data_IF_841073392753
#
_entry.id   IF_841073392753
#
_cell.length_a   1.000
_cell.length_b   1.000
_cell.length_c   1.000
_cell.angle_alpha   90.00
_cell.angle_beta   90.00
_cell.angle_gamma   90.00
#
_symmetry.space_group_name_H-M   'P 1'
#
loop_
_entity.id
_entity.type
_entity.pdbx_description
1 polymer ?
#
# COMPACT_ATOMS: atom_id res chain seq x y z
N UNK A 1 0.64 -28.52 13.74
CA UNK A 1 -0.26 -27.29 12.99
C UNK A 1 -0.59 -25.99 13.78
N UNK A 2 -1.32 -24.76 13.43
CA UNK A 2 -0.43 -24.29 12.16
C UNK A 2 -0.65 -22.85 13.04
N UNK A 3 -0.21 -22.08 13.08
CA UNK A 3 -0.71 -20.51 12.83
C UNK A 3 0.46 -19.73 13.27
N UNK A 4 1.84 -19.30 12.64
CA UNK A 4 2.41 -18.20 13.17
C UNK A 4 3.44 -18.09 11.74
N UNK A 5 2.76 -17.34 10.66
CA UNK A 5 2.83 -17.28 9.39
C UNK A 5 2.22 -16.28 8.92
N UNK A 6 1.28 -15.65 9.30
CA UNK A 6 -0.50 -15.00 8.98
C UNK A 6 0.03 -13.07 8.68
N UNK A 7 0.77 -12.41 9.26
CA UNK A 7 1.22 -11.14 8.87
C UNK A 7 2.35 -10.60 7.98
N UNK A 8 3.25 -11.51 7.92
CA UNK A 8 3.98 -11.20 7.19
C UNK A 8 2.90 -11.20 5.11
N UNK A 9 2.39 -12.24 5.21
CA UNK A 9 1.74 -12.66 3.82
C UNK A 9 1.16 -11.32 3.26
N UNK A 10 0.14 -10.66 4.12
CA UNK A 10 -0.41 -10.17 3.56
C UNK A 10 0.17 -8.77 2.47
N UNK A 11 1.35 -8.53 3.70
CA UNK A 11 2.53 -7.22 2.75
C UNK A 11 3.03 -7.68 1.70
N UNK A 12 3.49 -9.10 1.40
CA UNK A 12 4.06 -9.68 0.52
C UNK A 12 3.21 -10.07 -0.76
N UNK A 13 2.15 -10.46 -0.26
CA UNK A 13 1.00 -10.40 -1.71
C UNK A 13 0.59 -8.94 -1.84
N UNK A 14 0.40 -8.16 -1.07
CA UNK A 14 -0.07 -6.69 -1.47
C UNK A 14 1.32 -6.30 -2.28
N UNK A 15 2.50 -6.03 -2.27
CA UNK A 15 3.55 -6.00 -2.80
C UNK A 15 3.92 -6.46 -3.97
N UNK A 16 3.57 -7.19 -4.31
CA UNK A 16 3.30 -8.86 -5.65
C UNK A 16 2.06 -8.45 -6.76
N UNK A 17 0.98 -8.18 -5.67
CA UNK A 17 -0.37 -7.45 -6.49
C UNK A 17 0.45 -6.33 -7.04
N UNK A 18 0.86 -5.36 -6.45
CA UNK A 18 1.11 -3.94 -7.05
C UNK A 18 2.00 -4.06 -7.88
N UNK A 19 2.92 -4.47 -7.70
CA UNK A 19 3.93 -4.74 -8.90
C UNK A 19 3.30 -5.54 -10.30
N UNK A 20 2.94 -6.68 -10.15
CA UNK A 20 1.98 -7.40 -11.37
C UNK A 20 0.81 -6.23 -12.01
N UNK A 21 0.02 -5.65 -11.34
CA UNK A 21 -1.21 -5.02 -11.85
C UNK A 21 -0.41 -3.34 -12.40
N UNK A 22 0.96 -3.06 -11.30
CA UNK A 22 1.34 -1.37 -11.78
C UNK A 22 0.47 -0.39 -11.15
N UNK A 23 -0.03 -0.65 -10.01
CA UNK A 23 -1.22 -0.06 -9.21
C UNK A 23 -1.39 -0.54 -7.70
N UNK A 24 -1.44 0.73 -6.95
CA UNK A 24 -1.47 0.50 -5.82
C UNK A 24 -2.67 -0.15 -5.05
N UNK A 25 -2.16 -1.05 -4.13
CA UNK A 25 -2.74 -2.02 -3.27
C UNK A 25 -3.24 -1.94 -1.96
N UNK A 26 -4.18 -1.65 -1.40
CA UNK A 26 -4.60 -1.73 0.20
C UNK A 26 -4.85 -2.68 1.18
N UNK A 27 -4.52 -2.52 2.09
CA UNK A 27 -4.55 -3.83 3.10
C UNK A 27 -5.34 -2.94 4.34
N UNK A 28 -6.50 -3.54 4.54
CA UNK A 28 -7.48 -3.20 5.10
C UNK A 28 -8.04 -4.36 6.16
N UNK A 29 -7.69 -4.13 7.51
CA UNK A 29 -8.10 -5.49 8.33
C UNK A 29 -7.44 -6.71 7.72
N UNK A 30 -6.25 -6.65 7.88
CA UNK A 30 -5.51 -7.87 6.90
C UNK A 30 -6.45 -8.40 5.51
N UNK A 31 -7.41 -8.09 4.56
CA UNK A 31 -7.87 -7.89 2.89
C UNK A 31 -7.26 -6.80 2.31
N UNK A 32 -6.78 -7.31 1.34
CA UNK A 32 -6.12 -7.02 -0.49
C UNK A 32 -7.10 -5.90 -1.03
N UNK A 33 -7.23 -5.02 -1.58
CA UNK A 33 -8.12 -4.33 -2.36
C UNK A 33 -7.16 -3.28 -3.53
N UNK A 34 -7.72 -3.39 -4.69
CA UNK A 34 -7.34 -2.08 -5.09
C UNK A 34 -8.04 -0.92 -5.22
N UNK A 35 -9.12 -0.90 -4.45
CA UNK A 35 -10.04 0.50 -4.25
C UNK A 35 -9.39 0.85 -3.17
N UNK A 36 -9.15 2.66 -3.23
CA UNK A 36 -9.18 3.07 -2.07
C UNK A 36 -9.69 2.84 -0.93
N UNK A 37 -9.53 2.47 0.19
CA UNK A 37 -10.28 2.38 1.18
C UNK A 37 -10.42 3.49 2.31
N UNK A 38 -11.62 4.10 3.00
CA UNK A 38 -11.04 4.95 3.67
C UNK A 38 -10.13 5.08 4.83
N UNK A 39 -9.88 3.79 5.30
CA UNK A 39 -9.12 3.82 6.26
C UNK A 39 -8.04 2.95 6.17
N UNK A 40 -7.13 2.48 5.19
CA UNK A 40 -6.10 1.46 4.75
C UNK A 40 -5.62 1.67 6.47
N UNK A 41 -4.89 0.23 6.70
CA UNK A 41 -4.06 -0.29 7.84
C UNK A 41 -3.21 -0.26 6.95
N UNK A 42 -2.83 -0.13 5.23
CA UNK A 42 -1.43 -0.30 4.77
C UNK A 42 -1.95 -0.06 3.46
N UNK A 43 -0.53 0.48 2.28
CA UNK A 43 -0.84 0.97 1.02
C UNK A 43 0.40 0.13 0.75
N UNK A 44 0.52 -0.77 -0.18
CA UNK A 44 1.82 -1.46 -1.24
C UNK A 44 1.42 -0.77 -2.41
N UNK A 45 2.48 -0.25 -2.65
CA UNK A 45 2.96 0.45 -4.28
C UNK A 45 3.69 -0.35 -4.98
N UNK A 46 3.36 0.43 -6.38
CA UNK A 46 3.86 -0.76 -7.60
C UNK A 46 5.47 -1.11 -7.81
N UNK A 47 6.28 0.17 -6.85
CA UNK A 47 7.62 0.42 -6.88
C UNK A 47 8.21 -0.44 -5.86
N UNK A 48 7.27 -1.60 -5.26
CA UNK A 48 7.67 -2.28 -3.53
C UNK A 48 7.35 -1.62 -2.18
N UNK A 49 7.34 -0.39 -2.80
CA UNK A 49 7.34 0.14 -1.00
C UNK A 49 5.78 0.02 -0.40
N UNK A 50 5.92 -0.51 1.22
CA UNK A 50 4.57 -0.37 1.86
C UNK A 50 4.31 0.88 2.89
N UNK A 51 3.18 1.29 3.01
CA UNK A 51 2.95 2.35 3.84
C UNK A 51 1.62 2.31 4.24
N UNK A 52 1.82 2.09 6.05
CA UNK A 52 0.97 1.25 7.10
C UNK A 52 1.02 2.40 7.84
N UNK A 53 -0.47 2.81 7.89
CA UNK A 53 -1.68 4.09 8.77
C UNK A 53 -1.15 4.37 9.47
N UNK A 54 -1.47 5.30 10.70
CA UNK A 54 -2.38 6.94 9.73
C UNK A 54 -1.49 7.76 10.83
N UNK A 55 -1.97 9.09 10.59
CA UNK A 55 -2.38 9.82 9.10
C UNK A 55 -1.66 10.68 8.29
N UNK A 56 -0.47 10.69 8.63
CA UNK A 56 0.32 12.20 7.79
C UNK A 56 0.61 11.69 6.74
N UNK A 57 1.31 10.83 6.36
CA UNK A 57 1.82 10.01 5.31
C UNK A 57 1.22 10.26 3.85
N UNK A 58 0.00 9.97 3.86
CA UNK A 58 -1.04 9.83 2.59
C UNK A 58 -1.21 11.26 2.47
N UNK A 59 -0.62 12.30 2.71
CA UNK A 59 -0.63 13.90 2.77
C UNK A 59 0.44 14.16 1.41
N UNK A 60 1.45 13.11 1.85
CA UNK A 60 2.90 13.26 1.14
C UNK A 60 2.85 13.01 0.13
N UNK A 61 2.09 11.99 -0.54
CA UNK A 61 2.00 11.24 -1.52
C UNK A 61 1.44 11.63 -2.66
N UNK A 62 0.48 12.34 -2.42
CA UNK A 62 -0.70 13.46 -3.89
C UNK A 62 0.81 14.53 -4.03
N UNK A 63 0.80 15.41 -3.08
CA UNK A 63 1.61 16.62 -3.37
C UNK A 63 2.83 16.85 -4.01
N UNK A 64 3.72 15.53 -4.01
CA UNK A 64 4.89 15.21 -4.68
C UNK A 64 4.56 14.61 -5.86
N UNK A 65 3.43 14.15 -6.71
CA UNK A 65 3.24 13.58 -7.44
C UNK A 65 2.96 14.47 -9.25
N UNK A 66 2.48 15.81 -8.62
CA UNK A 66 1.76 16.54 -8.99
C UNK A 66 2.46 17.77 -9.38
N UNK A 67 3.96 18.53 -8.68
CA UNK A 67 4.79 19.17 -8.79
C UNK A 67 6.02 18.81 -10.28
N UNK A 68 6.28 18.91 -11.12
CA UNK A 68 7.08 18.80 -12.14
C UNK A 68 8.50 19.80 -11.84
N UNK A 69 9.21 19.67 -11.53
CA UNK A 69 10.46 20.08 -11.08
C UNK A 69 10.11 21.54 -11.55
N UNK A 70 10.56 22.58 -10.95
CA UNK A 70 10.55 24.05 -11.18
C UNK A 70 11.31 24.36 -12.24
N UNK A 71 11.24 24.46 -13.12
CA UNK A 71 11.97 25.61 -14.30
C UNK A 71 13.05 25.28 -14.48
#
# INVERSE_FOLDING_TARGET
METETSDALPFERAKRLAAETHRPVYIVDGELTHTKPRRPAATAWPNGTITVGNPDAASRDIDRRLVPPAA
#
